data_IF_919229359660
#
_entry.id   IF_919229359660
#
_cell.length_a   1.000
_cell.length_b   1.000
_cell.length_c   1.000
_cell.angle_alpha   90.00
_cell.angle_beta   90.00
_cell.angle_gamma   90.00
#
_symmetry.space_group_name_H-M   'P 1'
#
loop_
_entity.id
_entity.type
_entity.pdbx_description
1 polymer ?
#
# COMPACT_ATOMS: atom_id res chain seq x y z
N UNK A 1 -38.42 0.18 -18.52
CA UNK A 1 -38.95 -1.15 -17.61
C UNK A 1 -37.52 -1.17 -16.81
N UNK A 2 -37.50 -0.83 -15.48
CA UNK A 2 -36.22 -0.46 -14.54
C UNK A 2 -35.66 -1.90 -14.22
N UNK A 3 -34.68 -1.77 -13.96
CA UNK A 3 -33.91 -3.19 -13.85
C UNK A 3 -33.56 -2.99 -12.24
N UNK A 4 -33.78 -3.88 -11.56
CA UNK A 4 -33.48 -4.06 -9.84
C UNK A 4 -31.93 -3.62 -9.51
N UNK A 5 -31.63 -2.71 -9.90
CA UNK A 5 -30.04 -2.05 -9.31
C UNK A 5 -29.99 -1.76 -7.94
N UNK A 6 -30.49 -1.49 -6.88
CA UNK A 6 -30.22 -0.79 -5.42
C UNK A 6 -30.20 -1.84 -4.40
N UNK A 7 -30.55 -3.17 -4.44
CA UNK A 7 -30.29 -3.86 -3.31
C UNK A 7 -28.93 -4.80 -3.35
N UNK A 8 -28.35 -5.57 -4.65
CA UNK A 8 -27.39 -6.03 -4.84
C UNK A 8 -25.96 -5.54 -4.73
N UNK A 9 -25.74 -4.27 -5.02
CA UNK A 9 -24.67 -3.47 -4.92
C UNK A 9 -24.08 -2.86 -3.66
N UNK A 10 -25.12 -2.46 -2.67
CA UNK A 10 -25.22 -1.94 -1.30
C UNK A 10 -24.94 -3.14 -0.46
N UNK A 11 -24.97 -4.78 -0.70
CA UNK A 11 -24.63 -5.94 -0.22
C UNK A 11 -22.82 -6.01 -0.66
N UNK A 12 -22.88 -5.98 -1.11
CA UNK A 12 -21.32 -5.88 -2.22
C UNK A 12 -20.20 -5.48 -1.65
N UNK A 13 -20.83 -3.97 -1.61
CA UNK A 13 -19.87 -3.00 -0.90
C UNK A 13 -19.98 -3.11 0.85
N UNK A 14 -21.00 -3.36 1.14
CA UNK A 14 -20.73 -3.82 2.91
C UNK A 14 -19.87 -4.74 3.06
N UNK A 15 -19.80 -5.77 2.37
CA UNK A 15 -19.07 -7.19 2.67
C UNK A 15 -17.46 -6.88 2.91
N UNK A 16 -17.64 -6.04 0.75
CA UNK A 16 -16.30 -5.59 1.08
C UNK A 16 -15.54 -4.69 1.94
N UNK A 17 -16.32 -4.04 3.00
CA UNK A 17 -15.78 -2.78 3.28
C UNK A 17 -15.71 -3.38 4.87
N UNK A 18 -16.35 -4.50 5.11
CA UNK A 18 -16.02 -5.55 6.15
C UNK A 18 -14.43 -6.19 6.32
N UNK A 19 -14.93 -7.29 5.09
CA UNK A 19 -13.18 -7.80 4.84
C UNK A 19 -12.19 -6.87 5.25
N UNK A 20 -12.25 -5.72 4.31
CA UNK A 20 -11.24 -4.48 3.86
C UNK A 20 -10.90 -4.07 5.64
N UNK A 21 -11.95 -3.71 6.44
CA UNK A 21 -12.02 -3.11 7.76
C UNK A 21 -11.57 -4.36 8.86
N UNK A 22 -11.80 -5.96 8.61
CA UNK A 22 -11.73 -6.38 9.58
C UNK A 22 -11.02 -7.64 9.09
N UNK A 23 -9.88 -7.63 8.25
CA UNK A 23 -9.20 -8.85 7.38
C UNK A 23 -9.03 -9.72 8.47
N UNK A 24 -8.72 -9.84 9.84
CA UNK A 24 -8.39 -10.68 10.95
C UNK A 24 -9.36 -11.41 11.14
N UNK A 25 -11.08 -11.37 10.77
CA UNK A 25 -12.16 -11.66 11.82
C UNK A 25 -12.36 -13.24 10.51
N UNK A 26 -13.00 -14.19 11.18
CA UNK A 26 -13.42 -15.51 10.91
C UNK A 26 -15.25 -14.87 10.29
N UNK A 27 -15.38 -15.50 9.15
CA UNK A 27 -16.65 -15.36 8.14
C UNK A 27 -17.82 -15.38 9.20
N UNK A 28 -18.02 -16.37 10.50
CA UNK A 28 -18.69 -16.46 11.49
C UNK A 28 -18.91 -14.67 12.51
N UNK A 29 -17.67 -14.26 12.93
CA UNK A 29 -17.59 -12.94 12.95
C UNK A 29 -18.24 -11.55 12.09
N UNK A 30 -17.56 -11.81 10.81
CA UNK A 30 -18.60 -10.67 9.75
C UNK A 30 -19.58 -10.70 9.38
N UNK A 31 -20.00 -12.08 9.79
CA UNK A 31 -22.07 -12.21 9.45
C UNK A 31 -22.29 -12.09 10.91
N UNK A 32 -21.95 -11.99 11.47
CA UNK A 32 -22.50 -11.04 13.10
C UNK A 32 -22.12 -9.99 12.93
N UNK A 33 -21.42 -9.70 12.70
CA UNK A 33 -21.12 -7.85 12.83
C UNK A 33 -22.27 -7.22 11.90
N UNK A 34 -22.36 -7.58 10.14
CA UNK A 34 -23.22 -7.42 9.43
C UNK A 34 -24.77 -7.85 9.66
N UNK A 35 -25.05 -8.36 10.55
CA UNK A 35 -26.24 -8.84 10.91
C UNK A 35 -26.86 -9.66 9.67
N UNK A 36 -25.54 -10.56 9.05
CA UNK A 36 -25.97 -11.11 7.75
C UNK A 36 -25.76 -12.78 8.06
N UNK A 37 -27.25 -13.38 6.79
CA UNK A 37 -27.12 -14.78 7.53
C UNK A 37 -25.58 -14.93 6.51
N UNK A 38 -25.21 -16.37 7.20
CA UNK A 38 -23.83 -16.73 6.39
C UNK A 38 -23.77 -17.35 4.69
N UNK A 39 -24.94 -18.04 4.54
CA UNK A 39 -24.86 -18.61 3.25
C UNK A 39 -24.70 -16.81 2.16
N UNK A 40 -25.58 -16.03 2.86
CA UNK A 40 -25.65 -14.96 1.69
C UNK A 40 -23.69 -13.89 1.76
N UNK A 41 -23.48 -14.16 2.94
CA UNK A 41 -22.10 -13.94 2.88
C UNK A 41 -21.11 -14.62 2.48
N UNK A 42 -21.60 -16.03 2.40
CA UNK A 42 -20.44 -16.54 1.50
C UNK A 42 -20.83 -16.74 -0.13
N UNK A 43 -21.88 -16.16 -0.57
CA UNK A 43 -23.07 -16.21 -1.49
C UNK A 43 -21.83 -14.68 -2.08
N UNK A 44 -21.79 -13.41 -1.26
CA UNK A 44 -21.05 -12.31 -1.80
C UNK A 44 -19.35 -12.63 -1.96
N UNK A 45 -19.19 -12.88 -1.29
CA UNK A 45 -17.75 -13.09 -0.67
C UNK A 45 -17.14 -13.97 -2.21
N UNK A 46 -17.94 -14.87 -2.28
CA UNK A 46 -17.67 -15.71 -3.52
C UNK A 46 -18.00 -15.06 -5.23
N UNK A 47 -19.06 -14.02 -5.04
CA UNK A 47 -19.25 -13.12 -5.73
C UNK A 47 -17.98 -12.37 -5.98
N UNK A 48 -17.54 -11.89 -5.03
CA UNK A 48 -16.42 -10.53 -4.68
C UNK A 48 -14.86 -11.24 -5.25
N UNK A 49 -14.76 -12.05 -5.29
CA UNK A 49 -13.62 -13.25 -5.03
C UNK A 49 -13.05 -13.67 -6.97
N UNK A 50 -14.53 -13.58 -7.60
CA UNK A 50 -14.71 -14.54 -8.49
C UNK A 50 -14.48 -13.02 -9.55
N UNK A 51 -15.14 -11.74 -9.57
CA UNK A 51 -14.84 -10.68 -9.53
C UNK A 51 -13.48 -9.77 -10.11
N UNK A 52 -12.60 -10.45 -9.11
CA UNK A 52 -11.63 -9.83 -8.55
C UNK A 52 -11.77 -8.62 -7.81
N UNK A 53 -12.80 -8.15 -7.18
CA UNK A 53 -13.14 -7.22 -6.47
C UNK A 53 -12.31 -6.79 -5.23
N UNK A 54 -11.51 -7.74 -4.62
CA UNK A 54 -10.15 -7.63 -3.84
C UNK A 54 -9.38 -8.95 -4.13
N UNK A 55 -8.21 -8.85 -3.28
CA UNK A 55 -7.50 -10.18 -2.90
C UNK A 55 -6.76 -9.76 -1.24
N UNK A 56 -6.66 -10.94 -0.62
CA UNK A 56 -6.40 -10.95 0.27
C UNK A 56 -4.48 -11.13 0.11
N UNK A 57 -3.44 -10.40 1.17
CA UNK A 57 -2.25 -10.79 1.24
C UNK A 57 -2.68 -10.53 2.52
N UNK A 58 -0.81 -11.02 2.98
CA UNK A 58 -0.05 -10.56 4.05
C UNK A 58 0.99 -9.58 4.30
N UNK A 59 0.59 -8.63 4.96
CA UNK A 59 1.54 -6.86 5.20
C UNK A 59 2.31 -7.20 5.50
N UNK A 60 3.67 -7.77 5.17
CA UNK A 60 4.42 -7.24 6.29
C UNK A 60 5.40 -5.81 7.00
N UNK A 61 5.34 -6.19 8.37
CA UNK A 61 5.61 -4.80 8.43
C UNK A 61 6.80 -4.28 8.76
N UNK A 62 7.35 -3.57 7.66
CA UNK A 62 8.96 -3.51 7.65
C UNK A 62 9.67 -2.80 8.59
N UNK A 63 9.39 -1.93 9.29
CA UNK A 63 9.93 -1.27 9.91
C UNK A 63 10.57 -2.71 11.01
N UNK A 64 9.66 -3.98 11.54
CA UNK A 64 10.03 -4.54 12.30
C UNK A 64 11.26 -5.84 11.39
N UNK A 65 11.73 -5.34 10.01
CA UNK A 65 12.15 -6.81 9.33
C UNK A 65 13.46 -6.18 9.03
N UNK A 66 14.71 -5.44 9.70
CA UNK A 66 15.71 -4.73 9.00
C UNK A 66 15.51 -3.61 8.10
N UNK A 67 14.19 -3.18 7.49
CA UNK A 67 14.38 -2.69 6.34
C UNK A 67 14.41 -1.10 7.18
N UNK A 68 15.30 0.18 6.62
CA UNK A 68 15.70 1.15 6.88
C UNK A 68 14.87 2.21 6.24
N UNK A 69 14.76 2.05 4.74
CA UNK A 69 14.26 3.37 4.05
C UNK A 69 13.33 2.93 2.88
N UNK A 70 12.30 3.77 2.78
CA UNK A 70 11.39 3.68 1.99
C UNK A 70 11.64 4.91 0.79
N UNK A 71 11.47 4.40 -0.60
CA UNK A 71 11.72 5.71 -1.76
C UNK A 71 10.03 5.28 -2.53
N UNK A 72 9.81 7.02 -2.83
CA UNK A 72 8.82 6.79 -3.75
C UNK A 72 9.49 7.58 -4.83
N UNK A 73 9.23 7.19 -5.78
CA UNK A 73 9.88 7.57 -7.00
C UNK A 73 8.38 8.00 -8.12
N UNK A 74 8.54 9.12 -8.74
CA UNK A 74 7.58 9.22 -9.55
C UNK A 74 8.26 10.06 -10.66
N UNK A 75 8.00 10.04 -11.77
CA UNK A 75 8.63 10.51 -13.33
C UNK A 75 7.25 10.86 -14.22
N UNK A 76 7.62 12.24 -14.96
CA UNK A 76 7.05 12.54 -15.97
C UNK A 76 8.20 12.07 -17.81
N UNK A 77 7.02 11.52 -18.43
CA UNK A 77 7.84 10.81 -19.70
C UNK A 77 7.52 11.37 -20.72
N UNK A 78 8.62 11.20 -21.43
CA UNK A 78 8.10 11.87 -23.13
C UNK A 78 7.53 11.02 -23.68
N UNK A 79 6.16 11.86 -24.41
CA UNK A 79 4.97 11.15 -24.69
C UNK A 79 4.43 10.62 -26.06
N UNK A 80 6.07 10.55 -26.55
CA UNK A 80 6.56 10.29 -28.20
C UNK A 80 7.00 8.37 -28.10
N UNK A 81 6.88 7.79 -27.08
CA UNK A 81 6.98 6.83 -26.33
C UNK A 81 6.02 5.41 -25.40
N UNK A 82 5.24 5.22 -26.75
CA UNK A 82 4.08 4.41 -25.74
C UNK A 82 4.48 3.80 -25.10
N UNK A 83 3.09 3.80 -23.74
CA UNK A 83 3.44 2.99 -22.39
C UNK A 83 3.88 1.49 -22.47
N UNK A 84 3.51 0.74 -23.55
CA UNK A 84 3.49 -0.34 -23.37
C UNK A 84 5.38 -0.81 -23.86
N UNK A 85 5.24 -0.03 -24.91
CA UNK A 85 7.19 -0.17 -25.24
C UNK A 85 7.69 0.52 -24.00
N UNK A 86 7.70 1.43 -23.40
CA UNK A 86 8.23 1.17 -22.16
C UNK A 86 8.36 0.68 -20.94
N UNK A 87 6.90 0.09 -20.27
CA UNK A 87 6.76 -1.20 -19.64
C UNK A 87 7.88 -2.50 -19.87
N UNK A 88 7.51 -3.11 -21.29
CA UNK A 88 8.26 -3.81 -21.84
C UNK A 88 9.89 -3.44 -21.71
N UNK A 89 9.94 -2.36 -21.47
CA UNK A 89 11.69 -2.68 -21.34
C UNK A 89 12.29 -1.99 -20.16
N UNK A 90 11.41 -1.44 -19.08
CA UNK A 90 11.80 -0.68 -17.83
C UNK A 90 11.35 -2.03 -17.07
N UNK A 91 10.36 -3.23 -17.37
CA UNK A 91 10.00 -4.58 -16.72
C UNK A 91 11.01 -5.43 -16.74
N UNK A 92 11.81 -5.81 -17.61
CA UNK A 92 13.35 -6.09 -18.07
C UNK A 92 14.23 -5.66 -16.84
N UNK A 93 14.40 -4.52 -16.30
CA UNK A 93 16.01 -3.90 -16.40
C UNK A 93 15.22 -3.03 -14.93
N UNK A 94 14.30 -2.53 -14.35
CA UNK A 94 13.95 -1.74 -13.38
C UNK A 94 13.21 -2.08 -12.62
N UNK A 95 12.48 -2.62 -13.18
CA UNK A 95 11.17 -3.77 -11.99
C UNK A 95 11.47 -5.07 -11.47
N UNK A 96 12.32 -5.34 -12.26
CA UNK A 96 13.24 -6.96 -11.73
C UNK A 96 13.80 -6.39 -10.02
N UNK A 97 13.70 -5.68 -9.60
CA UNK A 97 14.10 -5.12 -8.12
C UNK A 97 13.20 -5.81 -7.20
N UNK A 98 13.87 -6.32 -6.13
CA UNK A 98 12.92 -7.10 -5.26
C UNK A 98 12.59 -6.29 -4.10
N UNK A 99 13.43 -4.85 -4.06
CA UNK A 99 12.83 -3.65 -2.87
C UNK A 99 11.63 -3.20 -3.95
N UNK A 100 11.64 -2.83 -4.96
CA UNK A 100 10.10 -2.38 -5.96
C UNK A 100 8.91 -2.96 -4.72
N UNK A 101 8.01 -2.56 -4.44
CA UNK A 101 6.72 -3.41 -3.86
C UNK A 101 5.60 -2.67 -4.93
N UNK A 102 5.55 -1.48 -5.26
CA UNK A 102 4.50 -1.14 -6.19
C UNK A 102 5.19 -0.51 -7.21
N UNK A 103 4.56 -0.47 -8.33
CA UNK A 103 4.95 0.36 -9.45
C UNK A 103 3.84 -0.08 -10.73
N UNK A 104 3.99 1.32 -11.05
CA UNK A 104 2.58 1.53 -12.07
C UNK A 104 3.52 2.82 -13.15
N UNK A 105 2.59 2.69 -14.35
CA UNK A 105 3.03 3.54 -15.45
C UNK A 105 2.24 3.49 -16.33
N UNK A 106 1.93 4.85 -17.11
CA UNK A 106 1.19 5.74 -18.28
C UNK A 106 1.41 6.14 -19.01
N UNK A 107 0.87 6.59 -20.38
CA UNK A 107 2.19 7.04 -21.32
C UNK A 107 2.85 8.23 -21.11
N UNK A 108 2.61 9.35 -20.09
CA UNK A 108 3.20 10.22 -19.67
C UNK A 108 3.96 10.12 -18.53
N UNK A 109 3.71 9.08 -17.55
CA UNK A 109 3.88 9.32 -16.38
C UNK A 109 4.12 7.77 -15.26
N UNK A 110 4.89 7.79 -14.90
CA UNK A 110 4.92 6.91 -13.62
C UNK A 110 5.31 6.97 -12.10
N UNK A 111 5.26 5.49 -11.29
CA UNK A 111 5.19 5.66 -9.59
C UNK A 111 5.74 4.42 -9.89
N UNK A 112 6.69 4.75 -8.79
CA UNK A 112 6.90 3.45 -7.60
C UNK A 112 7.26 3.63 -6.25
N UNK A 113 6.73 2.73 -5.43
CA UNK A 113 7.25 2.87 -4.05
C UNK A 113 8.23 1.22 -3.96
N UNK A 114 9.16 1.82 -3.07
CA UNK A 114 10.48 0.55 -2.44
C UNK A 114 11.17 0.55 -1.29
N UNK A 115 11.24 -0.45 -0.94
CA UNK A 115 11.75 -1.23 0.39
C UNK A 115 12.89 -1.33 0.48
N UNK A 116 14.02 -0.61 1.29
CA UNK A 116 15.39 -1.08 1.31
C UNK A 116 16.00 -1.29 2.95
N UNK A 117 16.66 -2.28 3.38
CA UNK A 117 17.74 -2.32 3.86
C UNK A 117 18.91 -0.77 4.40
N UNK A 118 18.98 -0.56 3.01
CA UNK A 118 20.08 0.56 2.88
C UNK A 118 19.46 1.61 2.20
N UNK A 119 20.22 2.38 2.26
CA UNK A 119 20.38 3.61 0.93
C UNK A 119 21.16 3.35 0.03
N UNK A 120 22.19 2.66 0.21
CA UNK A 120 23.36 2.10 -1.20
C UNK A 120 22.21 1.70 -2.31
N UNK A 121 21.60 0.66 -1.78
CA UNK A 121 20.91 -0.11 -2.74
C UNK A 121 19.97 0.54 -2.95
N UNK A 122 18.79 1.88 -2.64
CA UNK A 122 18.18 2.82 -3.14
C UNK A 122 18.83 3.61 -3.96
N UNK A 123 20.02 3.83 -4.42
CA UNK A 123 20.48 4.89 -4.85
C UNK A 123 21.14 4.07 -6.11
N UNK A 124 21.59 2.86 -5.78
CA UNK A 124 21.78 2.03 -7.40
C UNK A 124 20.63 1.63 -8.22
N UNK A 125 19.41 1.28 -7.59
CA UNK A 125 18.26 1.21 -8.09
C UNK A 125 18.08 2.24 -9.25
N UNK A 126 17.84 3.52 -8.47
CA UNK A 126 17.74 4.98 -8.96
C UNK A 126 18.77 5.34 -10.23
N UNK A 127 19.79 5.08 -9.80
CA UNK A 127 20.59 5.24 -10.99
C UNK A 127 20.66 4.25 -12.67
N UNK A 128 19.91 2.75 -12.06
CA UNK A 128 20.26 1.90 -13.32
C UNK A 128 18.56 2.25 -14.22
N UNK A 129 17.65 3.51 -13.13
CA UNK A 129 16.39 3.48 -13.38
C UNK A 129 16.66 4.38 -14.59
N UNK A 130 17.44 5.60 -13.67
CA UNK A 130 17.86 7.28 -14.52
C UNK A 130 19.05 6.66 -15.73
N UNK A 131 19.28 5.42 -15.73
CA UNK A 131 20.23 5.23 -17.20
C UNK A 131 19.55 4.57 -18.41
N UNK A 132 18.41 3.97 -17.77
CA UNK A 132 17.44 3.00 -18.48
C UNK A 132 16.69 3.98 -19.06
N UNK A 133 15.69 5.17 -18.40
CA UNK A 133 14.93 6.19 -19.20
C UNK A 133 15.64 6.70 -19.55
N UNK A 134 17.02 7.01 -19.67
CA UNK A 134 17.90 7.94 -20.43
C UNK A 134 18.30 7.15 -21.58
N UNK A 135 19.04 6.10 -21.68
CA UNK A 135 18.58 5.40 -22.81
C UNK A 135 17.74 5.18 -23.78
N UNK A 136 16.24 4.83 -23.45
CA UNK A 136 15.04 4.78 -23.90
C UNK A 136 14.35 6.03 -24.31
N UNK A 137 15.34 7.49 -24.80
CA UNK A 137 14.82 8.95 -24.92
C UNK A 137 13.36 9.06 -23.80
N UNK A 138 13.18 8.32 -23.00
CA UNK A 138 11.85 8.92 -21.92
C UNK A 138 11.71 9.99 -21.14
N UNK A 139 13.44 10.45 -20.57
CA UNK A 139 13.51 11.63 -19.62
C UNK A 139 13.08 12.83 -20.75
N UNK A 140 12.17 13.93 -20.17
CA UNK A 140 12.27 15.34 -20.96
C UNK A 140 12.88 16.05 -21.15
N UNK A 141 12.25 17.04 -19.50
CA UNK A 141 12.93 18.01 -18.92
C UNK A 141 13.38 18.40 -17.86
N UNK A 142 13.18 16.77 -16.84
CA UNK A 142 13.42 16.76 -15.78
C UNK A 142 13.99 15.09 -15.38
N UNK A 143 14.31 14.90 -14.12
CA UNK A 143 14.79 13.89 -13.92
C UNK A 143 13.57 13.12 -13.00
N UNK A 144 13.69 11.59 -12.88
CA UNK A 144 12.68 11.33 -12.05
C UNK A 144 12.88 11.92 -10.29
N UNK A 145 11.85 12.36 -9.95
CA UNK A 145 12.22 12.80 -8.29
C UNK A 145 12.09 11.59 -7.69
N UNK A 146 12.60 11.57 -6.86
CA UNK A 146 13.37 10.08 -5.37
C UNK A 146 13.00 11.00 -4.30
N UNK A 147 11.76 10.37 -3.60
CA UNK A 147 11.83 11.22 -2.12
C UNK A 147 12.36 9.81 -1.17
N UNK A 148 13.20 9.68 -0.76
CA UNK A 148 13.44 8.66 0.14
C UNK A 148 13.36 8.87 1.75
N UNK A 149 12.55 8.28 2.56
CA UNK A 149 12.04 7.85 3.85
C UNK A 149 12.68 7.16 4.88
N UNK A 150 13.73 7.94 5.45
CA UNK A 150 14.52 6.65 6.39
C UNK A 150 13.05 6.66 7.46
N UNK A 151 13.18 5.64 8.06
CA UNK A 151 12.03 5.21 8.48
C UNK A 151 11.65 5.40 10.16
N UNK A 152 13.18 5.40 10.55
CA UNK A 152 13.39 5.97 11.79
C UNK A 152 12.97 7.94 12.31
N UNK A 153 13.68 8.71 11.35
CA UNK A 153 13.20 9.62 10.75
C UNK A 153 11.78 10.06 10.23
N UNK A 154 11.23 9.33 9.80
CA UNK A 154 9.66 9.53 8.87
C UNK A 154 8.03 8.97 9.70
N UNK A 155 7.53 9.74 9.38
CA UNK A 155 6.36 8.80 9.61
C UNK A 155 5.32 8.38 8.40
N UNK A 156 4.88 6.99 8.40
CA UNK A 156 3.62 6.53 7.70
C UNK A 156 2.67 6.74 8.30
N UNK A 157 1.67 8.00 7.84
CA UNK A 157 0.66 8.34 8.82
C UNK A 157 -0.83 6.86 8.06
N UNK A 158 -0.50 6.28 6.89
CA UNK A 158 -1.09 5.61 6.33
C UNK A 158 -0.62 5.23 5.19
N UNK A 159 -0.90 3.28 5.32
CA UNK A 159 0.08 2.45 4.24
C UNK A 159 -1.00 2.02 3.84
N UNK A 160 -1.58 2.21 2.29
CA UNK A 160 -2.76 1.85 1.65
C UNK A 160 -4.08 1.26 2.24
N UNK A 161 -4.51 1.70 3.30
CA UNK A 161 -5.44 1.67 3.83
C UNK A 161 -6.89 2.26 2.91
N UNK A 162 -7.21 1.51 2.64
CA UNK A 162 -8.66 1.53 1.63
C UNK A 162 -10.16 1.66 3.03
N UNK A 163 -9.98 1.26 4.24
CA UNK A 163 -10.99 1.76 5.02
C UNK A 163 -12.14 2.77 5.22
N UNK A 164 -11.13 4.06 5.26
CA UNK A 164 -12.06 5.04 5.12
C UNK A 164 -12.53 5.52 4.32
N UNK A 165 -11.89 5.32 2.65
CA UNK A 165 -12.43 5.49 1.32
C UNK A 165 -13.95 4.66 1.27
N UNK A 166 -14.10 3.06 1.57
CA UNK A 166 -14.82 2.05 1.80
C UNK A 166 -15.93 2.28 2.26
N UNK A 167 -15.67 2.86 3.72
CA UNK A 167 -16.80 2.90 4.65
C UNK A 167 -17.71 4.41 4.32
N UNK A 168 -17.35 5.07 3.75
CA UNK A 168 -17.94 6.43 3.17
C UNK A 168 -19.47 6.16 3.29
N UNK A 169 -20.58 6.39 3.82
CA UNK A 169 -21.74 6.41 3.78
C UNK A 169 -22.50 4.91 4.63
N UNK A 170 -21.02 4.17 5.84
CA UNK A 170 -21.26 3.10 6.51
C UNK A 170 -21.11 3.94 7.76
N UNK A 171 -21.35 4.89 8.43
CA UNK A 171 -20.56 5.41 9.05
C UNK A 171 -21.85 4.83 10.23
N UNK A 172 -22.74 4.50 10.46
CA UNK A 172 -23.41 3.93 11.65
C UNK A 172 -23.35 2.34 11.77
N UNK A 173 -22.35 1.71 10.89
CA UNK A 173 -21.98 0.34 10.88
C UNK A 173 -20.12 0.57 11.22
N UNK A 174 -20.23 1.14 10.44
CA UNK A 174 -18.43 1.09 10.55
C UNK A 174 -17.66 3.01 10.84
N UNK A 175 -17.64 2.77 12.35
CA UNK A 175 -17.09 3.99 12.60
C UNK A 175 -16.13 4.89 12.47
N UNK A 176 -15.40 6.12 12.23
CA UNK A 176 -14.41 6.52 11.68
C UNK A 176 -12.98 5.94 12.26
N UNK A 177 -13.28 5.83 13.93
CA UNK A 177 -12.22 4.77 14.52
C UNK A 177 -11.67 3.80 14.02
N UNK A 178 -12.90 2.50 13.27
CA UNK A 178 -12.27 1.65 12.77
C UNK A 178 -12.12 1.45 11.39
N UNK A 179 -12.05 2.86 10.43
CA UNK A 179 -12.28 2.95 9.47
C UNK A 179 -10.82 3.15 9.07
N UNK A 180 -10.10 3.70 10.33
CA UNK A 180 -8.66 4.15 10.24
C UNK A 180 -7.41 3.47 11.31
N UNK A 181 -8.53 2.39 11.69
CA UNK A 181 -7.38 1.13 12.53
C UNK A 181 -6.29 0.73 12.09
N UNK A 182 -6.11 0.73 10.75
CA UNK A 182 -4.93 -0.12 10.24
C UNK A 182 -3.88 1.13 9.77
N UNK A 183 -4.55 2.81 10.10
CA UNK A 183 -3.46 3.65 9.95
C UNK A 183 -2.18 2.95 11.18
N UNK A 184 -2.24 2.62 12.56
CA UNK A 184 -1.61 2.49 13.20
C UNK A 184 -0.54 1.74 12.84
N UNK A 185 -0.90 0.62 11.86
CA UNK A 185 0.69 -0.34 11.79
C UNK A 185 2.21 0.07 11.23
N UNK A 186 2.04 1.40 11.00
CA UNK A 186 3.65 1.82 10.83
C UNK A 186 4.09 2.98 11.96
N UNK A 187 3.03 3.59 12.54
CA UNK A 187 3.06 4.64 13.41
C UNK A 187 3.69 4.51 14.74
N UNK A 188 4.25 3.46 14.94
CA UNK A 188 5.18 3.02 16.28
C UNK A 188 5.83 4.48 16.08
N UNK A 189 5.89 4.69 17.50
CA UNK A 189 7.14 5.34 17.71
C UNK A 189 8.33 4.38 17.96
N UNK A 190 9.68 5.30 17.70
CA UNK A 190 10.70 5.20 17.87
C UNK A 190 10.90 3.63 18.88
N UNK A 191 10.71 4.34 20.17
CA UNK A 191 10.24 3.30 21.64
C UNK A 191 9.21 2.10 20.96
N UNK A 192 8.27 2.16 20.56
CA UNK A 192 7.45 0.92 20.60
C UNK A 192 7.96 0.19 19.20
N UNK A 193 8.53 0.54 18.55
CA UNK A 193 9.27 -0.14 17.23
C UNK A 193 10.21 -0.85 17.76
N UNK A 194 10.90 -0.40 18.44
CA UNK A 194 12.16 -0.84 19.40
C UNK A 194 11.85 -1.67 20.13
N UNK A 195 10.62 -1.99 21.03
CA UNK A 195 10.49 -2.39 21.95
C UNK A 195 9.50 -3.78 21.23
N UNK A 196 9.65 -3.98 20.24
CA UNK A 196 8.70 -5.10 18.92
C UNK A 196 10.59 -5.69 18.79
N UNK A 197 10.26 -7.18 18.96
CA UNK A 197 11.54 -7.97 18.60
C UNK A 197 12.49 -7.99 17.13
N UNK A 198 12.76 -7.74 17.31
CA UNK A 198 13.73 -7.56 15.68
C UNK A 198 13.62 -8.87 15.10
N UNK A 199 13.68 -8.71 13.44
CA UNK A 199 13.80 -10.02 13.17
C UNK A 199 14.54 -10.83 13.00
N UNK A 200 15.81 -10.25 13.89
CA UNK A 200 16.94 -11.34 13.95
C UNK A 200 16.07 -12.43 15.31
N UNK A 201 15.18 -12.38 16.09
CA UNK A 201 14.41 -13.24 16.47
C UNK A 201 14.05 -14.25 16.00
N UNK A 202 14.04 -13.94 14.66
CA UNK A 202 12.94 -15.39 13.90
C UNK A 202 13.80 -16.56 13.80
N UNK A 203 13.38 -17.76 14.09
CA UNK A 203 13.99 -18.78 13.61
C UNK A 203 13.93 -19.14 12.02
N UNK A 204 14.74 -19.72 11.54
CA UNK A 204 14.71 -19.93 9.65
C UNK A 204 13.11 -20.83 9.70
N UNK A 205 12.85 -21.38 10.85
CA UNK A 205 12.01 -21.78 10.12
C UNK A 205 10.56 -21.11 10.32
N UNK A 206 10.55 -20.30 11.00
CA UNK A 206 9.81 -18.90 11.00
C UNK A 206 10.17 -17.98 9.80
N UNK A 207 11.24 -17.45 9.45
CA UNK A 207 11.25 -16.77 8.30
C UNK A 207 10.92 -17.47 6.50
N UNK A 208 11.22 -18.97 7.05
CA UNK A 208 10.23 -19.54 5.54
C UNK A 208 8.97 -19.64 5.75
N UNK A 209 7.92 -19.73 6.98
CA UNK A 209 6.65 -19.93 7.21
C UNK A 209 5.89 -18.27 6.96
N UNK A 210 6.38 -17.14 6.97
CA UNK A 210 6.52 -16.04 6.77
C UNK A 210 6.82 -15.11 5.33
N UNK A 211 7.60 -15.56 4.61
CA UNK A 211 7.77 -15.78 3.43
C UNK A 211 6.70 -16.59 2.17
N UNK A 212 6.84 -17.87 2.82
CA UNK A 212 5.11 -18.69 2.16
C UNK A 212 3.92 -18.00 2.57
N UNK A 213 3.83 -17.33 4.00
CA UNK A 213 2.60 -16.51 3.59
C UNK A 213 2.33 -15.15 3.01
N UNK A 214 3.56 -14.78 2.96
CA UNK A 214 3.14 -13.22 2.23
C UNK A 214 3.03 -13.30 0.60
N UNK A 215 3.74 -14.68 0.10
CA UNK A 215 3.66 -15.18 -1.29
C UNK A 215 2.96 -15.46 -2.02
N UNK A 216 2.45 -16.58 -0.92
CA UNK A 216 0.72 -17.22 -1.15
C UNK A 216 -0.27 -16.90 -0.26
N UNK A 217 -0.83 -15.95 0.28
CA UNK A 217 -1.83 -16.23 1.15
C UNK A 217 -3.04 -15.87 1.17
N UNK A 218 -3.28 -17.06 0.27
CA UNK A 218 -4.76 -17.52 -0.66
C UNK A 218 -4.44 -19.22 0.25
N UNK A 219 -3.20 -19.61 0.19
CA UNK A 219 -2.66 -21.24 0.31
C UNK A 219 -3.19 -21.47 1.61
N UNK A 220 -4.02 -22.81 1.85
CA UNK A 220 -4.38 -23.80 2.81
C UNK A 220 -3.11 -24.17 3.62
N UNK A 221 -3.80 -24.68 5.21
CA UNK A 221 -2.21 -24.88 6.24
C UNK A 221 -2.01 -25.95 5.50
N UNK A 222 -2.62 -27.05 4.49
CA UNK A 222 -2.34 -28.10 3.98
C UNK A 222 -0.99 -27.79 2.94
N UNK A 223 -1.36 -26.66 2.01
CA UNK A 223 -1.01 -26.36 1.44
C UNK A 223 0.50 -26.03 1.48
N UNK A 224 0.62 -24.95 2.20
CA UNK A 224 1.67 -24.33 2.84
C UNK A 224 2.63 -25.17 3.90
N UNK A 225 1.80 -26.68 4.56
CA UNK A 225 2.67 -27.28 5.17
C UNK A 225 3.47 -28.66 4.24
N UNK A 226 2.51 -28.71 3.07
CA UNK A 226 3.10 -29.58 1.97
C UNK A 226 4.53 -28.87 1.09
N UNK A 227 4.10 -27.28 0.79
CA UNK A 227 5.13 -26.64 0.65
C UNK A 227 6.54 -26.68 1.18
N UNK A 228 6.70 -26.00 2.43
CA UNK A 228 7.51 -26.60 3.23
C UNK A 228 7.84 -27.29 3.74
N UNK A 229 7.64 -28.68 3.94
CA UNK A 229 8.06 -30.06 4.57
C UNK A 229 7.74 -29.72 6.02
N UNK A 230 7.04 -28.98 6.49
CA UNK A 230 6.61 -28.94 7.92
C UNK A 230 5.08 -29.54 8.13
N UNK A 231 5.02 -29.95 9.65
CA UNK A 231 3.73 -30.28 9.64
C UNK A 231 2.81 -29.30 10.03
N UNK A 232 1.07 -29.40 9.55
CA UNK A 232 0.02 -28.24 9.64
C UNK A 232 -0.07 -28.09 11.18
N UNK A 233 -0.05 -28.22 12.33
CA UNK A 233 0.68 -27.43 13.45
C UNK A 233 1.45 -26.71 13.41
N UNK A 234 2.43 -27.05 12.82
CA UNK A 234 3.93 -26.38 13.77
C UNK A 234 3.80 -24.94 12.48
N UNK A 235 3.09 -25.46 11.17
CA UNK A 235 2.86 -23.74 10.40
C UNK A 235 1.66 -23.02 11.03
N UNK A 236 0.39 -23.35 11.40
CA UNK A 236 -0.78 -23.16 12.49
C UNK A 236 0.05 -22.00 13.46
N UNK A 237 1.23 -22.67 14.08
CA UNK A 237 1.35 -21.90 15.20
C UNK A 237 2.56 -20.97 15.20
N UNK A 238 3.74 -21.04 14.20
CA UNK A 238 4.08 -20.49 13.95
C UNK A 238 2.89 -18.71 13.08
N UNK A 239 2.64 -19.23 12.32
CA UNK A 239 1.60 -18.35 11.71
C UNK A 239 0.86 -17.32 12.86
N UNK A 240 0.07 -17.99 13.80
CA UNK A 240 -0.17 -17.44 14.74
C UNK A 240 0.94 -16.74 15.55
N UNK A 241 2.05 -16.59 16.11
CA UNK A 241 2.87 -16.04 16.92
C UNK A 241 3.18 -14.73 15.15
N UNK A 242 3.70 -15.36 14.66
CA UNK A 242 3.74 -14.15 13.43
C UNK A 242 2.80 -13.03 13.59
N UNK A 243 1.88 -13.13 13.49
CA UNK A 243 0.34 -12.49 13.80
C UNK A 243 0.41 -11.51 14.98
N UNK A 244 0.37 -12.69 16.04
CA UNK A 244 0.47 -11.63 17.53
C UNK A 244 1.56 -11.03 17.69
N UNK A 245 2.70 -11.50 17.15
CA UNK A 245 4.05 -10.71 17.73
C UNK A 245 3.98 -9.46 16.58
N UNK A 246 4.01 -9.23 15.65
CA UNK A 246 3.35 -7.89 14.66
C UNK A 246 3.84 -8.37 13.19
N UNK A 247 4.40 -9.27 13.24
CA UNK A 247 5.63 -9.33 11.68
C UNK A 247 4.96 -9.51 10.79
N UNK A 248 3.70 -9.63 10.58
CA UNK A 248 2.77 -10.26 9.29
C UNK A 248 1.49 -9.12 10.02
N UNK A 249 0.76 -8.53 9.28
CA UNK A 249 -0.39 -8.34 9.35
C UNK A 249 -2.06 -8.74 8.45
N UNK A 250 -2.88 -9.76 8.70
CA UNK A 250 -3.74 -9.59 7.83
C UNK A 250 -4.18 -8.61 6.44
N UNK A 251 -4.56 -8.68 5.46
CA UNK A 251 -4.62 -7.69 4.95
C UNK A 251 -5.51 -7.84 3.27
N UNK A 252 -6.21 -6.70 3.06
CA UNK A 252 -7.09 -7.45 2.00
C UNK A 252 -7.39 -5.93 0.90
N UNK A 253 -6.88 -6.14 -0.13
CA UNK A 253 -6.45 -4.88 -1.12
C UNK A 253 -7.98 -4.68 -1.94
N UNK A 254 -8.42 -3.79 -2.06
CA UNK A 254 -9.57 -3.57 -3.22
C UNK A 254 -9.36 -3.24 -4.25
N UNK A 255 -10.14 -3.71 -5.48
CA UNK A 255 -9.69 -3.48 -6.52
C UNK A 255 -9.99 -2.03 -7.11
N UNK A 256 -9.42 -0.81 -6.95
CA UNK A 256 -10.08 0.27 -6.57
C UNK A 256 -11.10 0.73 -8.52
N UNK A 257 -10.33 0.80 -9.27
CA UNK A 257 -10.51 0.90 -10.67
C UNK A 257 -12.15 0.20 -10.82
N UNK A 258 -12.35 -1.26 -10.37
CA UNK A 258 -13.52 -2.05 -10.75
C UNK A 258 -14.87 -1.42 -9.50
N UNK A 259 -14.37 -0.49 -8.48
CA UNK A 259 -15.02 -0.02 -7.98
C UNK A 259 -15.31 1.76 -8.31
N UNK A 260 -15.61 1.73 -9.65
CA UNK A 260 -15.73 2.91 -10.49
C UNK A 260 -14.79 3.89 -10.09
N UNK A 261 -13.45 4.09 -9.43
CA UNK A 261 -12.25 5.08 -9.18
C UNK A 261 -11.47 5.07 -9.98
N UNK A 262 -11.49 6.24 -10.54
CA UNK A 262 -10.40 6.55 -12.34
C UNK A 262 -9.51 7.31 -12.17
N UNK A 263 -9.38 7.78 -11.26
CA UNK A 263 -7.94 9.09 -10.40
C UNK A 263 -7.12 8.41 -9.71
N UNK A 264 -6.16 8.27 -9.43
CA UNK A 264 -5.05 8.40 -8.58
C UNK A 264 -4.19 9.53 -8.64
N UNK A 265 -3.74 10.12 -7.36
CA UNK A 265 -3.42 11.66 -7.38
C UNK A 265 -2.04 10.97 -6.54
N UNK A 266 -0.95 11.51 -7.14
CA UNK A 266 0.09 11.91 -6.12
C UNK A 266 0.27 13.53 -6.03
N UNK A 267 -0.08 14.11 -4.54
CA UNK A 267 0.80 15.05 -3.97
C UNK A 267 1.90 14.87 -3.12
N UNK A 268 2.71 15.70 -3.78
CA UNK A 268 4.22 16.33 -3.42
C UNK A 268 4.42 16.96 -2.54
N UNK A 269 4.08 17.57 -1.30
CA UNK A 269 4.51 18.39 -0.60
C UNK A 269 5.83 18.78 -0.15
N UNK A 270 6.25 20.22 -0.22
CA UNK A 270 7.25 21.02 0.46
C UNK A 270 7.07 21.66 1.72
N UNK A 271 7.46 21.13 2.82
CA UNK A 271 6.69 21.91 3.95
C UNK A 271 7.58 22.89 4.57
N UNK A 272 7.19 24.13 4.75
CA UNK A 272 7.98 25.35 4.92
C UNK A 272 9.24 25.22 6.21
N UNK A 273 10.12 25.48 5.52
CA UNK A 273 11.60 25.01 6.20
C UNK A 273 11.91 25.99 7.21
N UNK A 274 11.00 26.90 7.78
CA UNK A 274 10.98 27.57 8.89
C UNK A 274 10.14 26.95 10.29
N UNK A 275 9.59 25.88 9.70
CA UNK A 275 8.56 25.45 10.45
C UNK A 275 7.97 23.49 10.01
N UNK A 276 10.00 22.97 10.20
CA UNK A 276 9.34 21.57 10.06
C UNK A 276 8.34 21.19 10.58
N UNK A 277 8.50 19.34 10.23
CA UNK A 277 7.42 18.46 11.09
C UNK A 277 8.33 17.66 12.42
N UNK A 278 9.16 17.89 12.63
CA UNK A 278 9.95 16.95 13.73
C UNK A 278 9.33 16.54 14.87
N UNK A 279 8.91 18.26 15.51
CA UNK A 279 8.11 18.45 16.33
C UNK A 279 6.60 18.78 16.84
N UNK A 280 6.28 18.51 15.64
CA UNK A 280 4.65 18.77 15.19
C UNK A 280 3.67 17.46 14.29
N UNK A 281 3.97 16.70 14.25
CA UNK A 281 3.86 14.89 13.62
C UNK A 281 2.24 15.18 13.39
N UNK A 282 1.75 15.53 14.60
CA UNK A 282 0.27 15.24 14.98
C UNK A 282 -0.42 16.74 14.23
N UNK A 283 -0.07 17.62 13.95
CA UNK A 283 -0.75 18.10 12.70
C UNK A 283 -1.32 17.79 11.75
N UNK A 284 -0.64 16.88 11.21
CA UNK A 284 -1.11 16.35 9.77
C UNK A 284 -2.05 14.80 9.98
N UNK A 285 -2.20 14.81 10.99
CA UNK A 285 -3.59 13.65 11.09
C UNK A 285 -5.14 14.74 10.38
N UNK A 286 -5.09 15.99 10.24
CA UNK A 286 -6.03 16.67 9.65
C UNK A 286 -6.00 16.44 8.27
N UNK A 287 -4.66 16.59 7.94
CA UNK A 287 -4.28 16.87 5.99
C UNK A 287 -4.72 15.60 5.20
N UNK A 288 -5.49 14.23 5.89
CA UNK A 288 -6.10 13.23 5.36
C UNK A 288 -7.27 13.47 4.78
N UNK A 289 -8.13 12.80 3.95
CA UNK A 289 -9.64 13.09 4.12
C UNK A 289 -9.78 11.21 3.66
N UNK A 290 -10.99 11.22 3.31
CA UNK A 290 -11.65 9.41 3.24
C UNK A 290 -10.61 9.23 1.56
N UNK A 291 -10.15 10.50 0.82
CA UNK A 291 -9.44 9.78 -0.13
C UNK A 291 -8.63 9.42 0.35
N UNK A 292 -7.69 9.84 0.76
CA UNK A 292 -6.42 9.60 1.06
C UNK A 292 -5.66 8.21 1.33
N UNK A 293 -5.08 6.79 0.07
CA UNK A 293 -5.02 5.83 0.50
C UNK A 293 -3.86 5.50 1.19
N UNK A 294 -2.73 6.50 1.32
CA UNK A 294 -0.96 6.40 1.36
C UNK A 294 -0.93 7.96 1.43
N UNK A 295 -0.50 8.16 3.00
CA UNK A 295 0.65 9.60 3.17
C UNK A 295 1.94 8.95 3.83
N UNK A 296 3.01 9.17 4.06
CA UNK A 296 4.17 9.50 4.13
C UNK A 296 4.92 10.57 4.55
N UNK A 297 5.82 11.09 5.91
CA UNK A 297 6.30 12.45 5.40
C UNK A 297 7.24 12.05 6.77
N UNK A 298 8.59 13.21 6.23
CA UNK A 298 9.62 13.30 7.02
C UNK A 298 9.62 14.66 6.92
N UNK A 299 10.88 15.35 7.72
CA UNK A 299 10.45 16.82 8.70
C UNK A 299 10.34 17.86 7.02
N UNK A 300 10.45 18.20 6.17
CA UNK A 300 10.33 18.96 4.98
C UNK A 300 9.92 18.61 3.70
N UNK A 301 9.34 17.17 3.61
CA UNK A 301 8.55 16.66 2.68
C UNK A 301 7.28 15.94 3.19
N UNK A 302 6.41 15.76 2.56
CA UNK A 302 5.03 14.82 2.73
C UNK A 302 4.48 14.39 1.07
N UNK A 303 4.58 12.83 0.97
CA UNK A 303 4.11 12.33 -0.07
C UNK A 303 2.61 11.95 0.32
N UNK A 304 1.10 12.11 -0.76
CA UNK A 304 0.02 11.57 -0.44
C UNK A 304 -0.68 11.14 -1.54
N UNK A 305 -1.12 9.91 -1.33
CA UNK A 305 -1.71 9.16 -2.63
C UNK A 305 -3.02 9.57 -1.93
N UNK A 306 -3.76 9.94 -2.78
CA UNK A 306 -5.57 9.91 -2.84
C UNK A 306 -6.09 9.46 -4.00
N UNK A 307 -7.46 8.89 -3.77
CA UNK A 307 -8.08 8.37 -5.25
C UNK A 307 -9.31 8.75 -5.04
N UNK A 308 -9.91 9.06 -6.56
CA UNK A 308 -11.24 9.81 -6.68
C UNK A 308 -11.87 9.13 -7.78
N UNK A 309 -13.51 8.93 -8.02
CA UNK A 309 -13.97 8.61 -9.33
C UNK A 309 -14.38 9.72 -10.40
N UNK A 310 -13.85 10.68 -9.94
CA UNK A 310 -14.00 12.44 -10.74
C UNK A 310 -13.21 13.17 -10.61
N UNK A 311 -13.22 14.32 -11.18
CA UNK A 311 -12.33 15.43 -11.47
C UNK A 311 -13.05 16.17 -10.06
N UNK A 312 -14.68 16.52 -10.30
CA UNK A 312 -15.08 17.23 -9.02
C UNK A 312 -14.76 16.80 -7.53
N UNK A 313 -14.91 15.28 -6.97
CA UNK A 313 -14.48 14.90 -6.33
C UNK A 313 -12.69 15.11 -5.70
N UNK A 314 -11.20 15.17 -7.15
CA UNK A 314 -10.04 14.87 -6.89
C UNK A 314 -10.08 16.88 -6.89
N UNK A 315 -10.94 17.47 -7.76
CA UNK A 315 -11.23 19.30 -7.54
C UNK A 315 -11.12 19.43 -6.10
N UNK A 316 -12.38 19.15 -5.07
CA UNK A 316 -12.89 19.11 -3.80
C UNK A 316 -12.03 18.53 -3.00
N UNK A 317 -11.42 17.81 -2.84
CA UNK A 317 -10.11 17.32 -1.95
C UNK A 317 -8.88 18.24 -2.07
N UNK A 318 -8.41 18.35 -3.58
CA UNK A 318 -7.05 19.01 -3.51
C UNK A 318 -7.46 20.72 -2.53
N UNK A 319 -8.52 21.32 -3.11
CA UNK A 319 -8.77 22.44 -2.12
C UNK A 319 -8.53 22.43 -1.02
N UNK A 320 -9.60 21.20 -0.10
CA UNK A 320 -9.71 20.96 1.33
C UNK A 320 -7.99 21.01 1.95
N UNK A 321 -6.94 19.88 0.98
CA UNK A 321 -5.94 19.97 1.35
C UNK A 321 -5.01 21.06 1.76
N UNK A 322 -4.88 21.82 0.25
CA UNK A 322 -4.19 22.67 0.48
C UNK A 322 -4.73 24.38 1.34
N UNK A 323 -6.30 23.87 1.52
CA UNK A 323 -6.79 24.81 2.49
C UNK A 323 -6.24 24.75 3.81
N UNK A 324 -6.40 23.72 4.50
CA UNK A 324 -5.59 22.54 5.30
C UNK A 324 -4.21 23.31 5.37
N UNK A 325 -3.23 22.97 4.61
CA UNK A 325 -1.77 22.99 4.27
C UNK A 325 -1.71 24.28 4.46
N UNK A 326 -2.45 25.84 4.23
CA UNK A 326 -2.01 27.18 4.54
C UNK A 326 -2.22 27.57 5.36
N UNK A 327 -3.34 27.22 6.29
CA UNK A 327 -4.40 27.79 7.43
C UNK A 327 -2.68 27.18 8.53
N UNK A 328 -2.59 25.88 8.39
CA UNK A 328 -1.35 25.77 9.50
C UNK A 328 0.16 25.94 9.10
N UNK A 329 0.05 26.96 8.09
CA UNK A 329 1.57 27.33 8.06
C UNK A 329 2.68 26.42 7.40
N UNK A 330 1.92 24.90 6.57
CA UNK A 330 3.01 23.93 6.66
C UNK A 330 3.42 23.72 4.95
N UNK A 331 2.98 25.01 4.43
CA UNK A 331 3.45 25.09 3.24
C UNK A 331 3.71 26.64 2.75
N UNK A 332 4.76 27.16 1.69
CA UNK A 332 5.11 28.47 1.19
C UNK A 332 4.82 28.38 -0.02
N UNK A 333 4.79 26.73 -0.85
CA UNK A 333 4.22 27.35 -2.41
C UNK A 333 2.52 25.96 -2.15
N UNK A 334 2.06 25.73 -3.14
CA UNK A 334 0.93 24.82 -3.64
C UNK A 334 2.06 22.93 -3.78
N UNK A 335 1.23 22.44 -3.52
CA UNK A 335 1.59 20.94 -3.87
C UNK A 335 1.82 20.79 -5.13
N UNK A 336 2.78 19.90 -5.38
CA UNK A 336 3.14 19.43 -6.81
C UNK A 336 2.33 18.22 -6.75
N UNK A 337 1.52 18.44 -8.23
CA UNK A 337 0.35 17.10 -8.26
C UNK A 337 0.41 16.57 -9.44
N UNK A 338 0.31 15.61 -9.55
CA UNK A 338 0.21 14.55 -10.78
C UNK A 338 -0.84 13.55 -10.78
N UNK A 339 -1.78 13.35 -11.39
CA UNK A 339 -2.85 12.60 -11.70
C UNK A 339 -2.26 11.53 -12.70
N UNK A 340 -3.34 10.43 -11.92
CA UNK A 340 -3.00 9.42 -12.97
C UNK A 340 -4.43 8.62 -12.89
N UNK A 341 -4.96 8.22 -14.58
CA UNK A 341 -5.72 7.68 -14.86
C UNK A 341 -5.87 5.83 -14.49
N UNK A 342 -6.61 5.63 -13.51
CA UNK A 342 -6.76 4.45 -13.01
C UNK A 342 -7.20 3.01 -14.42
N UNK A 343 -7.77 3.74 -15.61
CA UNK A 343 -8.48 3.41 -16.54
C UNK A 343 -7.22 2.95 -17.81
N UNK A 344 -5.88 3.77 -17.67
CA UNK A 344 -5.10 3.36 -18.71
C UNK A 344 -3.69 3.05 -17.90
N UNK A 345 -3.75 3.45 -16.46
CA UNK A 345 -2.62 2.71 -15.70
C UNK A 345 -2.14 1.50 -16.31
N UNK A 346 -1.23 1.00 -16.25
CA UNK A 346 -1.16 -0.59 -16.45
C UNK A 346 0.58 -1.04 -14.83
N UNK A 347 -0.20 -1.64 -14.46
CA UNK A 347 0.62 -2.34 -12.90
C UNK A 347 1.81 -3.17 -13.60
N UNK A 348 3.42 -3.27 -12.96
CA UNK A 348 3.92 -3.73 -13.16
C UNK A 348 4.53 -4.04 -12.32
N UNK A 349 4.17 -3.77 -11.49
CA UNK A 349 4.22 -4.16 -9.76
C UNK A 349 3.30 -3.81 -8.98
N UNK A 350 2.11 -4.91 -8.31
CA UNK A 350 0.77 -4.35 -7.29
C UNK A 350 1.13 -5.00 -6.44
N UNK A 351 1.74 -4.36 -5.16
CA UNK A 351 1.60 -5.10 -4.37
C UNK A 351 2.56 -6.33 -4.17
N UNK A 352 3.33 -6.09 -4.49
CA UNK A 352 4.49 -7.53 -4.73
C UNK A 352 5.43 -7.48 -3.41
N UNK A 353 4.72 -7.88 -2.15
CA UNK A 353 5.59 -7.60 -0.84
C UNK A 353 6.41 -8.75 -0.19
N UNK A 354 6.69 -9.88 -1.22
CA UNK A 354 7.18 -10.94 -0.88
C UNK A 354 8.63 -11.20 -1.31
N UNK A 355 8.89 -10.49 -2.65
CA UNK A 355 10.32 -10.27 -3.14
C UNK A 355 11.49 -9.69 -2.36
N UNK A 356 11.27 -8.59 -1.48
CA UNK A 356 12.23 -8.26 -0.87
C UNK A 356 12.50 -9.00 0.73
N UNK A 357 11.70 -10.10 1.14
CA UNK A 357 12.05 -10.36 1.98
C UNK A 357 13.28 -11.11 2.71
N UNK A 358 13.83 -12.02 1.66
CA UNK A 358 14.68 -12.67 2.16
C UNK A 358 16.14 -11.50 2.42
N UNK A 359 16.04 -10.39 1.91
CA UNK A 359 17.11 -9.40 2.11
C UNK A 359 16.76 -8.89 4.05
N UNK A 360 15.22 -8.62 3.54
CA UNK A 360 14.96 -7.90 4.68
C UNK A 360 15.04 -9.27 6.36
N UNK A 361 15.26 -10.81 5.76
CA UNK A 361 15.21 -11.39 7.01
C UNK A 361 16.62 -11.67 6.76
N UNK A 362 17.53 -11.65 6.20
CA UNK A 362 18.79 -11.95 6.13
C UNK A 362 18.90 -13.56 6.29
N UNK A 363 18.00 -13.95 4.96
CA UNK A 363 17.81 -15.36 5.02
C UNK A 363 17.88 -16.01 3.22
N UNK A 364 18.41 -17.31 3.24
CA UNK A 364 18.54 -17.02 1.83
C UNK A 364 17.41 -17.47 1.42
N UNK A 365 17.21 -16.91 -0.20
CA UNK A 365 15.82 -17.20 -1.05
C UNK A 365 15.75 -18.17 -1.49
N UNK A 366 14.35 -18.94 -1.19
CA UNK A 366 13.95 -20.35 -1.24
C UNK A 366 13.67 -20.66 -2.77
N UNK A 367 14.23 -21.46 -3.56
CA UNK A 367 13.55 -21.90 -4.76
C UNK A 367 12.11 -21.60 -5.25
N UNK A 368 11.51 -22.07 -4.64
CA UNK A 368 9.41 -21.24 -4.50
C UNK A 368 9.25 -20.21 -4.23
N UNK A 369 10.28 -19.34 -4.19
CA UNK A 369 10.35 -17.22 -4.15
C UNK A 369 11.10 -17.07 -5.39
#
# INVERSE_FOLDING_TARGET
MPVSEDKDVSADRLVLTAFTLYPEKSEKEISELLSMPRSTLATVKKRLLVGGLYRRCYLPVYPMLNIEHMAVVYSDFNPAVSAKKRINNTKKSVEIFDEIVLSLGETHRGLSISFSTDYTTLSEIYDRRLKVLARLNLLEIEQPWQIVFPLRRSKIYRFFNFGPLLAEGFHDIFPEKDARRLDKLFRGSERELEKKAPAEELSEREKMVMMALVRYPEHSLLQLSSLLGYSRPTVSRIRERLLESGYIHPYVIPNIPLLGYNILTLYHVYVNPKRPLDERWEILDGAMDGGTVFMAAKPFEIIILGVYRNYREFNRSKSSLNRYLKKKDLIVKVPDVRNHSLGETIWIKYFVFHEILPKALKTERPLWL
#
